data_IF_678011783891
#
_entry.id   IF_678011783891
#
_cell.length_a   1.000
_cell.length_b   1.000
_cell.length_c   1.000
_cell.angle_alpha   90.00
_cell.angle_beta   90.00
_cell.angle_gamma   90.00
#
_symmetry.space_group_name_H-M   'P 1'
#
loop_
_entity.id
_entity.type
_entity.pdbx_description
1 polymer ?
#
# COMPACT_ATOMS: atom_id res chain seq x y z
N UNK A 1 2.56 21.91 7.60
CA UNK A 1 1.84 23.02 6.93
C UNK A 1 0.99 22.41 5.96
N UNK A 2 -0.23 23.08 5.69
CA UNK A 2 -1.05 22.60 4.22
C UNK A 2 -0.60 23.10 2.95
N UNK A 3 0.90 23.58 2.87
CA UNK A 3 1.15 23.84 1.60
C UNK A 3 2.35 22.95 1.30
N UNK A 4 2.63 21.70 2.61
CA UNK A 4 4.15 20.71 2.27
C UNK A 4 3.42 19.79 1.75
N UNK A 5 3.91 19.18 0.99
CA UNK A 5 3.89 17.85 -0.19
C UNK A 5 4.94 17.02 0.80
N UNK A 6 3.77 15.74 1.49
CA UNK A 6 3.88 14.52 1.94
C UNK A 6 5.26 13.85 0.99
N UNK A 7 6.02 13.01 1.71
CA UNK A 7 6.98 12.07 0.68
C UNK A 7 5.98 11.20 0.04
N UNK A 8 4.83 10.94 0.46
CA UNK A 8 4.12 9.80 -0.44
C UNK A 8 3.33 10.24 -1.10
N UNK A 9 2.92 11.68 -1.01
CA UNK A 9 2.31 12.72 -2.90
C UNK A 9 3.59 12.65 -3.80
N UNK A 10 4.73 12.96 -3.33
CA UNK A 10 5.46 13.25 -4.18
C UNK A 10 6.31 11.92 -5.05
N UNK A 11 6.04 10.80 -4.33
CA UNK A 11 6.07 9.86 -4.86
C UNK A 11 5.32 9.03 -5.94
N UNK A 12 4.19 10.01 -5.37
CA UNK A 12 2.91 9.00 -6.13
C UNK A 12 2.88 10.07 -7.60
N UNK A 13 3.12 11.46 -7.56
CA UNK A 13 3.33 12.16 -8.51
C UNK A 13 4.24 11.57 -9.32
N UNK A 14 5.55 11.49 -9.10
CA UNK A 14 6.32 10.58 -9.86
C UNK A 14 5.96 9.46 -10.38
N UNK A 15 5.28 8.45 -10.19
CA UNK A 15 5.00 7.54 -10.29
C UNK A 15 4.01 7.97 -11.79
N UNK A 16 2.84 8.77 -11.65
CA UNK A 16 2.12 9.39 -12.45
C UNK A 16 3.02 10.27 -13.86
N UNK A 17 4.53 10.86 -13.28
CA UNK A 17 4.90 11.68 -13.95
C UNK A 17 5.48 10.61 -15.90
N UNK A 18 6.13 9.52 -14.45
CA UNK A 18 7.45 8.65 -15.12
C UNK A 18 6.52 7.65 -16.39
N UNK A 19 5.27 7.09 -15.90
CA UNK A 19 4.59 6.49 -16.45
C UNK A 19 5.05 5.16 -17.01
N UNK A 20 6.43 4.74 -15.85
CA UNK A 20 6.61 3.75 -15.40
C UNK A 20 6.55 2.28 -14.83
N UNK A 21 6.85 1.33 -14.65
CA UNK A 21 6.66 0.49 -13.78
C UNK A 21 7.51 0.49 -12.65
N UNK A 22 6.89 0.80 -11.67
CA UNK A 22 7.54 0.82 -10.22
C UNK A 22 7.39 -0.07 -9.50
N UNK A 23 8.89 -0.83 -8.33
CA UNK A 23 8.34 -1.90 -7.57
C UNK A 23 8.93 -1.01 -6.52
N UNK A 24 7.79 -0.91 -5.06
CA UNK A 24 8.16 -0.24 -4.02
C UNK A 24 8.03 -1.31 -2.97
N UNK A 25 9.13 -1.70 -2.62
CA UNK A 25 8.82 -2.42 -1.18
C UNK A 25 8.98 -2.09 0.19
N UNK A 26 7.52 -2.14 0.99
CA UNK A 26 8.03 -1.28 2.45
C UNK A 26 7.33 -1.95 3.45
N UNK A 27 6.93 -2.02 4.54
CA UNK A 27 6.71 -2.47 5.70
C UNK A 27 5.55 -1.93 6.54
N UNK A 28 5.16 -0.51 5.83
CA UNK A 28 4.31 0.27 6.38
C UNK A 28 2.77 0.33 5.52
N UNK A 29 1.98 -0.59 5.51
CA UNK A 29 0.84 -1.14 4.96
C UNK A 29 0.07 0.36 4.27
N UNK A 30 0.49 1.47 5.01
CA UNK A 30 -0.67 2.69 4.75
C UNK A 30 -0.12 3.24 3.55
N UNK A 31 1.26 3.04 3.26
CA UNK A 31 2.38 3.24 2.22
C UNK A 31 1.67 2.36 0.99
N UNK A 32 2.17 1.30 1.48
CA UNK A 32 1.55 0.09 0.29
C UNK A 32 -0.04 0.39 -0.31
N UNK A 33 -0.22 0.47 0.76
CA UNK A 33 -1.92 0.75 0.08
C UNK A 33 -2.31 2.19 -0.85
N UNK A 34 -1.12 3.49 -0.36
CA UNK A 34 -1.38 4.82 -1.19
C UNK A 34 -0.90 4.78 -2.49
N UNK A 35 0.65 4.29 -2.72
CA UNK A 35 1.25 3.90 -3.38
C UNK A 35 0.98 2.79 -4.74
N UNK A 36 0.67 1.76 -4.62
CA UNK A 36 0.18 0.67 -5.68
C UNK A 36 -0.69 1.11 -6.41
N UNK A 37 -0.74 0.58 -7.00
CA UNK A 37 -1.63 -0.06 -8.01
C UNK A 37 -2.22 -1.06 -7.67
N UNK A 38 -1.16 -2.18 -7.19
CA UNK A 38 -1.50 -3.67 -6.52
C UNK A 38 -0.40 -3.56 -5.77
N UNK A 39 -1.04 -3.93 -4.44
CA UNK A 39 -0.11 -4.58 -3.32
C UNK A 39 0.11 -5.97 -3.61
N UNK A 40 1.37 -6.83 -3.56
CA UNK A 40 1.57 -8.24 -3.48
C UNK A 40 2.10 -8.39 -1.36
N UNK A 41 1.40 -9.34 -1.27
CA UNK A 41 1.58 -9.76 0.18
C UNK A 41 1.87 -11.23 -0.01
N UNK A 42 3.62 -11.11 0.36
CA UNK A 42 3.77 -12.87 0.81
C UNK A 42 4.15 -13.31 1.80
N UNK A 43 4.04 -14.52 1.89
CA UNK A 43 4.05 -15.24 2.88
C UNK A 43 5.53 -15.54 3.82
N UNK A 44 5.49 -15.42 4.96
CA UNK A 44 6.67 -15.70 5.92
C UNK A 44 7.74 -16.89 5.67
N UNK A 45 7.40 -18.09 5.57
CA UNK A 45 8.02 -19.03 5.67
C UNK A 45 7.09 -20.48 4.61
N UNK A 46 7.65 -20.56 3.37
CA UNK A 46 8.53 -19.78 2.67
C UNK A 46 8.02 -18.63 2.13
N UNK A 47 8.64 -17.95 1.51
CA UNK A 47 7.92 -16.86 0.67
C UNK A 47 7.59 -17.06 -0.62
N UNK A 48 6.07 -17.26 -0.61
CA UNK A 48 5.67 -16.79 -1.50
C UNK A 48 4.94 -16.12 -1.59
N UNK A 49 3.94 -15.75 -2.67
CA UNK A 49 2.99 -14.86 -3.20
C UNK A 49 1.61 -15.17 -2.71
N UNK A 50 1.17 -14.54 -1.47
CA UNK A 50 0.36 -15.04 -1.01
C UNK A 50 -1.17 -14.81 -1.61
N UNK A 51 -1.07 -12.70 -1.78
CA UNK A 51 -2.83 -12.45 -1.86
C UNK A 51 -1.78 -11.39 -3.17
N UNK A 52 -3.02 -11.16 -3.92
CA UNK A 52 -2.71 -9.54 -4.82
C UNK A 52 -4.13 -9.05 -4.27
N UNK A 53 -3.26 -7.91 -3.76
CA UNK A 53 -4.87 -6.54 -3.37
C UNK A 53 -4.76 -5.29 -4.75
N UNK A 54 -5.76 -5.21 -5.20
CA UNK A 54 -5.83 -3.96 -6.05
C UNK A 54 -6.11 -3.07 -5.25
N UNK A 55 -5.83 -1.90 -5.54
CA UNK A 55 -5.97 -0.25 -5.16
C UNK A 55 -7.03 0.25 -6.24
N UNK A 56 -8.19 0.45 -5.88
CA UNK A 56 -8.98 0.92 -7.06
C UNK A 56 -9.04 2.52 -7.02
N UNK A 57 -8.47 3.05 -6.57
CA UNK A 57 -8.14 4.32 -6.71
C UNK A 57 -7.30 4.92 -7.01
N UNK A 58 -8.55 6.13 -8.55
CA UNK A 58 -7.21 7.05 -9.10
C UNK A 58 -6.04 7.93 -8.53
N UNK A 59 -5.03 7.55 -9.47
CA UNK A 59 -3.51 8.16 -8.78
C UNK A 59 -4.09 10.01 -8.86
N UNK A 60 -4.21 10.66 -9.07
CA UNK A 60 -4.95 11.68 -9.15
C UNK A 60 -5.41 11.62 -8.11
N UNK A 61 -6.27 11.21 -7.68
CA UNK A 61 -7.09 11.50 -6.12
C UNK A 61 -6.46 10.86 -4.64
N UNK A 62 -5.59 10.65 -4.90
CA UNK A 62 -4.92 10.33 -4.03
C UNK A 62 -4.07 11.37 -2.97
N UNK A 63 -4.68 12.02 -1.74
CA UNK A 63 -4.48 12.85 -0.96
C UNK A 63 -3.94 11.83 0.45
N UNK A 64 -2.76 12.32 0.81
CA UNK A 64 -1.86 11.60 1.95
C UNK A 64 -3.07 11.65 3.25
N UNK A 65 -3.34 13.23 3.58
CA UNK A 65 -3.86 13.58 4.62
C UNK A 65 -5.35 13.33 4.16
N UNK A 66 -6.11 12.58 3.51
CA UNK A 66 -7.70 12.60 2.72
C UNK A 66 -7.97 10.17 2.93
N UNK A 67 -6.28 9.91 2.80
CA UNK A 67 -6.65 8.28 2.98
C UNK A 67 -7.63 7.78 3.98
N UNK A 68 -7.18 8.55 4.98
CA UNK A 68 -7.99 8.05 6.40
C UNK A 68 -9.74 7.89 6.49
N UNK A 69 -10.49 9.00 5.17
CA UNK A 69 -12.02 9.14 5.10
C UNK A 69 -12.30 8.73 3.85
N UNK A 70 -11.24 7.71 2.97
CA UNK A 70 -11.94 7.13 1.63
C UNK A 70 -11.95 5.35 1.79
N UNK A 71 -12.99 5.34 1.46
CA UNK A 71 -13.58 3.79 1.84
C UNK A 71 -12.60 2.77 1.01
N UNK A 72 -12.26 3.19 0.02
CA UNK A 72 -11.49 2.00 -0.76
C UNK A 72 -10.31 2.12 -0.35
N UNK A 73 -9.79 3.58 0.21
CA UNK A 73 -8.44 3.19 1.16
C UNK A 73 -8.23 2.56 1.89
N UNK A 74 -9.58 2.42 2.93
CA UNK A 74 -9.99 1.74 3.91
C UNK A 74 -9.72 0.04 3.94
N UNK A 75 -10.57 0.12 3.01
CA UNK A 75 -11.22 -1.64 2.76
C UNK A 75 -9.49 -2.31 1.95
N UNK A 76 -8.55 -1.43 0.93
CA UNK A 76 -7.68 -2.05 1.05
C UNK A 76 -6.67 -2.34 1.41
N UNK A 77 -6.60 -1.59 2.84
CA UNK A 77 -5.60 -1.16 3.74
C UNK A 77 -5.93 -2.26 5.12
N UNK A 78 -7.43 -2.25 5.32
CA UNK A 78 -7.55 -3.47 5.85
C UNK A 78 -7.53 -4.98 6.04
N UNK A 79 -7.71 -4.95 4.40
CA UNK A 79 -7.09 -6.24 3.96
C UNK A 79 -5.91 -6.67 3.80
N UNK A 80 -4.85 -5.88 3.44
CA UNK A 80 -3.70 -6.03 3.17
C UNK A 80 -3.44 -6.49 4.82
N UNK A 81 -3.62 -5.57 5.77
CA UNK A 81 -3.36 -5.49 7.05
C UNK A 81 -3.43 -6.71 7.64
N UNK A 82 -4.61 -7.31 7.41
CA UNK A 82 -5.15 -8.58 8.07
C UNK A 82 -4.38 -9.82 7.42
N UNK A 83 -3.84 -9.65 5.94
CA UNK A 83 -3.16 -10.53 5.36
C UNK A 83 -2.16 -10.64 6.26
N UNK A 84 -1.36 -9.37 6.61
CA UNK A 84 0.12 -9.84 6.87
C UNK A 84 0.54 -10.05 8.58
N UNK A 85 -1.07 -9.55 9.11
CA UNK A 85 -1.29 -10.10 10.61
C UNK A 85 -1.19 -11.67 10.48
N UNK A 86 -1.95 -11.77 9.65
CA UNK A 86 -1.89 -13.56 9.53
C UNK A 86 -0.45 -14.39 9.46
N UNK A 87 0.38 -13.84 8.65
CA UNK A 87 1.59 -14.14 8.23
C UNK A 87 2.75 -13.97 9.71
N UNK A 88 2.27 -12.55 10.76
CA UNK A 88 3.26 -12.68 11.68
C UNK A 88 2.74 -13.60 12.47
N UNK A 89 1.81 -13.38 12.96
CA UNK A 89 1.19 -15.08 13.87
C UNK A 89 1.46 -16.27 13.31
N UNK A 90 1.83 -17.00 12.24
CA UNK A 90 2.60 -18.04 11.87
C UNK A 90 3.97 -18.12 12.14
N UNK A 91 4.46 -16.72 11.98
CA UNK A 91 5.95 -16.77 12.33
C UNK A 91 6.62 -16.72 13.93
N UNK A 92 5.30 -16.29 15.02
CA UNK A 92 5.66 -16.27 15.97
C UNK A 92 5.07 -18.03 16.60
N UNK A 93 4.53 -18.63 15.72
CA UNK A 93 4.18 -19.73 16.39
C UNK A 93 5.04 -20.88 15.93
N UNK A 94 5.94 -20.31 15.27
CA UNK A 94 7.08 -21.57 14.85
C UNK A 94 8.13 -21.20 15.27
#
# INVERSE_FOLDING_TARGET
RPDEITLQEELNRIAMATKKTILFITHAVDEAAFLGDRCLVFSARPGRLKEIVEIKIPREKRIWSDMNQDKEFISARDRILKSVREEVLVAVEE
#
